data_IF_118077608580
#
_entry.id   IF_118077608580
#
_cell.length_a   1.000
_cell.length_b   1.000
_cell.length_c   1.000
_cell.angle_alpha   90.00
_cell.angle_beta   90.00
_cell.angle_gamma   90.00
#
_symmetry.space_group_name_H-M   'P 1'
#
loop_
_entity.id
_entity.type
_entity.pdbx_description
1 polymer ?
#
# COMPACT_ATOMS: atom_id res chain seq x y z
N UNK A 1 12.05 -18.78 -33.91
CA UNK A 1 12.17 -19.01 -32.83
C UNK A 1 11.12 -18.17 -31.84
N UNK A 2 10.74 -17.93 -31.67
CA UNK A 2 9.22 -17.35 -30.66
C UNK A 2 9.86 -16.61 -29.67
N UNK A 3 10.41 -15.23 -29.72
CA UNK A 3 10.92 -14.65 -28.49
C UNK A 3 9.08 -14.27 -27.93
N UNK A 4 9.42 -14.80 -26.42
CA UNK A 4 8.83 -15.00 -25.75
C UNK A 4 9.14 -13.46 -24.63
N UNK A 5 8.47 -12.29 -25.19
CA UNK A 5 8.72 -11.46 -24.20
C UNK A 5 8.37 -11.67 -23.09
N UNK A 6 9.17 -12.74 -21.84
CA UNK A 6 8.94 -12.34 -20.83
C UNK A 6 9.61 -11.11 -19.91
N UNK A 7 9.00 -10.00 -19.27
CA UNK A 7 9.28 -9.15 -19.16
C UNK A 7 10.57 -9.60 -17.59
N UNK A 8 11.87 -8.53 -17.84
CA UNK A 8 12.58 -8.54 -17.38
C UNK A 8 12.47 -9.34 -15.70
N UNK A 9 12.98 -10.62 -15.07
CA UNK A 9 12.78 -10.80 -13.95
C UNK A 9 13.29 -9.90 -12.74
N UNK A 10 14.03 -8.63 -13.00
CA UNK A 10 14.76 -8.20 -12.01
C UNK A 10 13.62 -7.03 -12.06
N UNK A 11 13.35 -6.38 -13.30
CA UNK A 11 12.22 -5.35 -13.48
C UNK A 11 10.98 -5.22 -12.75
N UNK A 12 10.44 -6.47 -12.83
CA UNK A 12 9.39 -7.59 -11.90
C UNK A 12 9.30 -7.30 -10.30
N UNK A 13 10.57 -7.86 -10.11
CA UNK A 13 11.21 -7.80 -8.56
C UNK A 13 11.33 -6.35 -7.70
N UNK A 14 11.60 -5.10 -8.87
CA UNK A 14 11.43 -3.83 -8.84
C UNK A 14 10.07 -3.41 -8.33
N UNK A 15 9.46 -3.58 -9.10
CA UNK A 15 8.06 -2.98 -9.05
C UNK A 15 7.35 -3.91 -7.57
N UNK A 16 7.39 -4.99 -7.66
CA UNK A 16 7.08 -5.41 -6.34
C UNK A 16 7.79 -4.74 -5.15
N UNK A 17 8.83 -4.39 -4.76
CA UNK A 17 9.70 -3.78 -3.74
C UNK A 17 8.98 -2.27 -3.67
N UNK A 18 8.25 -1.61 -5.03
CA UNK A 18 8.26 -0.21 -4.78
C UNK A 18 6.32 -0.19 -4.56
N UNK A 19 5.81 -1.09 -4.51
CA UNK A 19 4.48 -1.13 -4.15
C UNK A 19 4.80 -1.85 -2.76
N UNK A 20 5.33 -2.72 -2.08
CA UNK A 20 5.56 -2.77 -0.74
C UNK A 20 6.54 -1.88 0.40
N UNK A 21 7.48 -1.11 -0.41
CA UNK A 21 7.35 0.38 0.44
C UNK A 21 6.56 1.40 0.18
N UNK A 22 5.90 1.58 -0.97
CA UNK A 22 4.51 2.49 -0.53
C UNK A 22 3.99 1.84 0.39
N UNK A 23 2.93 1.06 0.69
CA UNK A 23 2.46 0.53 1.06
C UNK A 23 2.43 0.61 2.80
N UNK A 24 4.11 0.08 2.85
CA UNK A 24 3.97 0.63 4.49
C UNK A 24 4.30 1.96 4.75
N UNK A 25 4.85 2.80 3.99
CA UNK A 25 4.88 4.09 4.02
C UNK A 25 3.28 4.64 4.24
N UNK A 26 2.30 4.47 4.00
CA UNK A 26 1.27 4.48 3.86
C UNK A 26 0.61 3.97 5.47
N UNK A 27 0.53 2.91 5.64
CA UNK A 27 0.49 2.08 6.87
C UNK A 27 1.17 3.38 8.21
N UNK A 28 2.61 3.48 7.80
CA UNK A 28 2.79 4.77 8.86
C UNK A 28 2.09 5.81 9.14
N UNK A 29 1.99 6.11 7.49
CA UNK A 29 1.21 7.75 7.79
C UNK A 29 -0.10 7.73 8.73
N UNK A 30 -1.07 6.62 8.42
CA UNK A 30 -2.16 6.01 8.55
C UNK A 30 -2.55 5.96 10.07
N UNK A 31 -1.02 5.79 10.84
CA UNK A 31 -0.79 5.20 12.28
C UNK A 31 -0.95 6.51 12.72
N UNK A 32 0.20 7.76 12.11
CA UNK A 32 0.54 9.02 12.56
C UNK A 32 -0.35 9.50 12.80
N UNK A 33 -1.82 9.47 11.72
CA UNK A 33 -3.00 10.29 11.87
C UNK A 33 -4.12 9.55 13.16
N UNK A 34 -3.51 8.02 13.23
CA UNK A 34 -4.67 7.45 14.47
C UNK A 34 -3.99 8.05 15.63
N UNK A 35 -2.80 8.12 15.71
CA UNK A 35 -1.10 8.40 17.31
C UNK A 35 -2.64 10.04 17.50
N UNK A 36 -2.01 10.95 16.60
CA UNK A 36 -2.71 12.58 16.83
C UNK A 36 -3.95 12.73 17.05
N UNK A 37 -4.53 11.95 16.83
CA UNK A 37 -6.31 12.20 17.32
C UNK A 37 -6.44 12.26 18.61
N UNK A 38 -5.46 11.18 19.02
CA UNK A 38 -5.47 10.30 20.63
C UNK A 38 -5.17 11.57 21.52
N UNK A 39 -4.03 12.55 21.43
CA UNK A 39 -3.52 13.62 21.51
C UNK A 39 -3.92 15.14 21.40
N UNK A 40 -5.22 15.53 20.65
CA UNK A 40 -5.72 16.29 20.47
C UNK A 40 -7.12 16.40 21.15
N UNK A 41 -7.46 16.03 22.21
CA UNK A 41 -8.66 16.11 22.90
C UNK A 41 -8.19 17.56 24.32
N UNK A 42 -7.60 18.52 23.45
CA UNK A 42 -7.55 19.48 24.25
C UNK A 42 -7.51 21.15 23.26
N UNK A 43 -7.92 20.60 22.11
CA UNK A 43 -8.01 22.58 21.62
C UNK A 43 -8.84 22.51 20.47
N UNK A 44 -9.66 22.43 20.67
CA UNK A 44 -11.28 24.07 20.33
C UNK A 44 -10.78 23.91 18.58
N UNK A 45 -11.54 23.13 18.02
CA UNK A 45 -12.50 23.98 16.97
C UNK A 45 -12.13 24.66 15.84
N UNK A 46 -11.38 24.07 15.05
CA UNK A 46 -10.71 24.51 13.93
C UNK A 46 -10.32 22.92 12.67
N UNK A 47 -10.92 22.98 12.07
CA UNK A 47 -11.13 22.09 10.62
C UNK A 47 -10.58 22.23 9.72
N UNK A 48 -8.82 22.61 10.38
CA UNK A 48 -7.45 22.77 9.82
C UNK A 48 -7.36 21.15 9.22
N UNK A 49 -7.35 20.61 7.78
CA UNK A 49 -6.93 19.10 7.60
C UNK A 49 -5.12 18.98 8.37
N UNK A 50 -4.85 18.68 8.89
CA UNK A 50 -3.53 18.03 9.78
C UNK A 50 -2.88 17.32 8.29
N UNK A 51 -1.52 17.96 8.38
CA UNK A 51 -0.90 17.81 7.37
C UNK A 51 -0.67 16.19 7.32
N UNK A 52 -1.07 15.37 8.55
CA UNK A 52 -0.48 13.92 8.49
C UNK A 52 -1.88 13.22 7.85
N UNK A 53 -2.91 13.79 7.81
CA UNK A 53 -4.04 13.11 7.11
C UNK A 53 -4.01 13.43 5.43
N UNK A 54 -3.49 14.53 5.04
CA UNK A 54 -2.47 14.97 3.70
C UNK A 54 -1.68 14.11 2.85
N UNK A 55 -0.72 13.15 3.88
CA UNK A 55 0.03 12.37 3.81
C UNK A 55 -0.36 11.16 3.95
N UNK A 56 -1.29 10.52 4.65
CA UNK A 56 -1.97 9.41 4.20
C UNK A 56 -3.07 9.51 3.30
N UNK A 57 -3.55 10.59 3.03
CA UNK A 57 -4.29 10.23 1.59
C UNK A 57 -3.20 10.02 0.19
N UNK A 58 -2.26 11.11 0.22
CA UNK A 58 -1.00 11.36 -0.49
C UNK A 58 -0.40 9.93 -1.20
N UNK A 59 0.04 8.92 0.48
CA UNK A 59 0.33 8.04 0.31
C UNK A 59 -0.29 6.76 0.10
N UNK A 60 -1.87 6.50 0.13
CA UNK A 60 -2.73 5.60 -0.15
C UNK A 60 -2.59 6.13 -2.04
N UNK A 61 -2.97 6.94 -2.67
CA UNK A 61 -2.83 7.19 -3.82
C UNK A 61 -1.53 6.36 -4.34
N UNK A 62 -0.39 6.81 -3.55
CA UNK A 62 0.86 6.38 -4.22
C UNK A 62 1.11 4.87 -4.33
N UNK A 63 0.22 3.99 -3.29
CA UNK A 63 0.14 2.67 -3.31
C UNK A 63 -0.68 2.06 -4.50
N UNK A 64 -2.10 2.52 -4.55
CA UNK A 64 -2.63 2.95 -5.60
C UNK A 64 -2.07 2.66 -6.76
N UNK A 65 -1.49 3.68 -7.35
CA UNK A 65 -1.12 3.75 -8.20
C UNK A 65 0.65 2.39 -8.90
N UNK A 66 0.88 1.93 -7.68
CA UNK A 66 2.07 1.29 -7.94
C UNK A 66 1.15 -0.06 -8.23
N UNK A 67 0.26 -0.58 -7.37
CA UNK A 67 -0.49 -1.63 -7.36
C UNK A 67 -1.67 -1.92 -9.12
N UNK A 68 -1.64 -0.82 -9.03
CA UNK A 68 -2.33 -0.41 -10.97
C UNK A 68 -0.55 -1.19 -12.10
N UNK A 69 0.39 -0.46 -11.73
CA UNK A 69 1.58 -1.15 -12.10
C UNK A 69 1.60 -2.88 -12.11
N UNK A 70 1.44 -3.19 -11.24
CA UNK A 70 1.63 -4.54 -10.89
C UNK A 70 0.79 -5.54 -11.57
N UNK A 71 -0.43 -4.78 -11.39
CA UNK A 71 -2.04 -5.33 -12.18
C UNK A 71 -1.77 -5.59 -13.68
N UNK A 72 -1.19 -4.24 -14.40
CA UNK A 72 -0.86 -4.12 -15.65
C UNK A 72 -0.51 -5.21 -16.20
N UNK A 73 1.29 -5.47 -15.52
CA UNK A 73 2.46 -6.36 -15.71
C UNK A 73 2.37 -7.81 -15.75
N UNK A 74 0.78 -8.17 -14.63
CA UNK A 74 0.25 -9.32 -14.33
C UNK A 74 1.32 -10.37 -13.44
N UNK A 75 1.60 -9.14 -12.60
CA UNK A 75 2.63 -9.81 -11.04
C UNK A 75 1.97 -10.17 -9.97
N UNK A 76 0.66 -10.27 -10.10
CA UNK A 76 -0.54 -10.60 -9.38
C UNK A 76 -0.10 -12.15 -9.12
N UNK A 77 0.11 -12.47 -7.73
CA UNK A 77 0.05 -13.81 -7.53
C UNK A 77 -0.98 -14.63 -7.56
N UNK A 78 -1.69 -15.54 -8.17
CA UNK A 78 -2.58 -16.49 -8.16
C UNK A 78 -4.30 -15.58 -8.17
N UNK A 79 -4.99 -15.86 -7.43
CA UNK A 79 -6.30 -15.00 -7.47
C UNK A 79 -6.72 -14.00 -6.79
N UNK A 80 -5.29 -13.23 -6.49
CA UNK A 80 -5.43 -11.79 -5.58
C UNK A 80 -4.84 -10.91 -6.81
N UNK A 81 -6.43 -9.95 -6.41
CA UNK A 81 -6.43 -8.66 -7.56
C UNK A 81 -5.94 -7.63 -6.54
N UNK A 82 -4.64 -7.59 -6.56
CA UNK A 82 -3.86 -6.50 -5.81
C UNK A 82 -4.27 -5.31 -5.67
N UNK A 83 -4.85 -4.91 -7.04
CA UNK A 83 -5.11 -3.63 -7.54
C UNK A 83 -6.53 -3.33 -6.61
N UNK A 84 -7.45 -4.12 -6.40
CA UNK A 84 -8.48 -4.11 -5.63
C UNK A 84 -8.24 -4.41 -4.01
N UNK A 85 -7.35 -5.25 -3.86
CA UNK A 85 -6.84 -5.37 -2.39
C UNK A 85 -6.21 -3.97 -1.97
N UNK A 86 -5.52 -3.48 -2.77
CA UNK A 86 -5.21 -2.22 -2.49
C UNK A 86 -5.98 -1.04 -1.84
N UNK A 87 -7.21 -0.49 -3.19
CA UNK A 87 -8.16 0.31 -3.09
C UNK A 87 -9.04 -0.08 -2.06
N UNK A 88 -9.00 -1.49 -1.90
CA UNK A 88 -10.57 -1.61 -0.67
C UNK A 88 -9.62 -1.21 0.80
N UNK A 89 -8.24 -1.45 0.93
CA UNK A 89 -7.47 -1.60 2.12
C UNK A 89 -7.21 0.22 2.53
N UNK A 90 -7.05 1.19 1.02
CA UNK A 90 -7.01 2.78 1.61
C UNK A 90 -8.54 2.95 1.66
N UNK A 91 -9.37 1.96 1.11
CA UNK A 91 -10.93 2.55 1.49
C UNK A 91 -11.21 1.82 3.36
N UNK A 92 -10.18 1.64 3.95
CA UNK A 92 -10.17 1.16 5.37
C UNK A 92 -11.09 -0.30 5.24
N UNK A 93 -10.82 -1.10 4.45
CA UNK A 93 -10.98 -2.87 4.46
C UNK A 93 -9.80 -3.33 5.30
N UNK A 94 -9.84 -3.55 6.57
CA UNK A 94 -8.68 -4.52 7.25
C UNK A 94 -8.17 -5.72 6.46
N UNK A 95 -9.49 -6.69 6.11
CA UNK A 95 -9.14 -7.82 5.38
C UNK A 95 -8.06 -7.19 4.41
N UNK A 96 -8.53 -6.38 3.26
CA UNK A 96 -7.96 -6.33 1.95
C UNK A 96 -6.75 -5.77 2.42
N UNK A 97 -6.39 -4.87 3.55
CA UNK A 97 -4.39 -4.82 3.80
C UNK A 97 -3.97 -6.09 4.28
N UNK A 98 -4.73 -6.99 5.12
CA UNK A 98 -3.93 -8.14 5.57
C UNK A 98 -4.00 -9.08 3.77
N UNK A 99 -4.39 -9.12 2.90
CA UNK A 99 -4.23 -9.70 1.68
C UNK A 99 -3.11 -9.09 1.00
N UNK A 100 -2.97 -7.83 1.07
CA UNK A 100 -1.85 -6.80 0.61
C UNK A 100 -0.86 -6.68 1.02
N UNK A 101 -0.48 -7.13 2.53
CA UNK A 101 0.68 -7.42 3.35
C UNK A 101 0.93 -9.16 3.24
N UNK A 102 0.09 -10.16 3.00
CA UNK A 102 0.48 -11.45 2.52
C UNK A 102 0.91 -11.16 1.22
N UNK A 103 0.33 -10.12 0.21
CA UNK A 103 1.09 -9.90 -0.97
C UNK A 103 2.69 -9.85 -1.16
N UNK A 104 3.36 -8.89 -0.21
CA UNK A 104 4.86 -8.97 0.56
C UNK A 104 5.23 -9.77 0.99
N UNK A 105 4.84 -10.39 2.07
CA UNK A 105 5.33 -11.70 2.35
C UNK A 105 5.79 -12.70 1.59
N UNK A 106 4.73 -12.81 0.90
CA UNK A 106 4.93 -14.06 -0.42
C UNK A 106 5.72 -13.67 -1.16
N UNK A 107 6.20 -12.47 -1.55
CA UNK A 107 7.19 -11.48 -2.49
C UNK A 107 8.78 -10.92 -2.03
N UNK A 108 8.80 -12.13 -0.25
CA UNK A 108 10.08 -11.61 0.27
C UNK A 108 10.48 -10.07 1.08
N UNK A 109 8.85 -9.19 0.76
CA UNK A 109 9.46 -8.15 1.16
C UNK A 109 8.69 -7.89 2.56
N UNK A 110 8.57 -8.62 3.60
CA UNK A 110 7.68 -8.57 4.49
C UNK A 110 7.99 -7.61 5.51
N UNK A 111 9.45 -6.94 5.63
CA UNK A 111 9.90 -5.70 6.19
C UNK A 111 9.91 -4.40 6.08
N UNK A 112 9.30 -4.66 4.51
CA UNK A 112 8.46 -3.08 4.06
C UNK A 112 7.35 -2.74 4.47
N UNK A 113 6.68 -3.65 4.96
CA UNK A 113 4.98 -3.66 5.29
C UNK A 113 4.96 -3.45 7.01
N UNK A 114 3.73 -2.83 7.08
CA UNK A 114 3.39 -3.10 8.81
C UNK A 114 2.73 -4.18 9.45
N UNK A 115 2.61 -4.81 10.34
CA UNK A 115 1.39 -6.28 10.55
C UNK A 115 0.40 -5.53 10.04
N UNK A 116 -1.00 -5.63 9.26
CA UNK A 116 -2.27 -5.51 9.31
C UNK A 116 -2.66 -6.12 10.89
N UNK A 117 -3.46 -4.69 11.01
CA UNK A 117 -4.01 -4.74 12.59
C UNK A 117 -5.42 -4.47 12.54
#
# INVERSE_FOLDING_TARGET
>A
MSSCSSGDPAQAKEWQRDYCTKLGSWQDAKHATTTGVADADASDGQNVQSPEFDNAESAGQAVIDASKRLDREGLEHGVTHILDDTVNAVGGDVGAEGRAVSYCDSSGFETLVGSAG
#
